data_IF_822801658765
#
_entry.id   IF_822801658765
#
_cell.length_a   1.000
_cell.length_b   1.000
_cell.length_c   1.000
_cell.angle_alpha   90.00
_cell.angle_beta   90.00
_cell.angle_gamma   90.00
#
_symmetry.space_group_name_H-M   'P 1'
#
loop_
_entity.id
_entity.type
_entity.pdbx_description
1 polymer ?
#
# COMPACT_ATOMS: atom_id res chain seq x y z
N UNK A 1 6.24 -57.03 -35.83
CA UNK A 1 7.31 -56.63 -34.49
C UNK A 1 7.11 -54.96 -35.20
N UNK A 2 5.77 -54.17 -34.82
CA UNK A 2 6.13 -52.64 -34.93
C UNK A 2 6.57 -51.89 -33.71
N UNK A 3 7.72 -51.29 -34.38
CA UNK A 3 7.89 -50.16 -32.75
C UNK A 3 7.24 -48.96 -33.00
N UNK A 4 6.82 -48.98 -31.40
CA UNK A 4 6.41 -48.01 -31.37
C UNK A 4 6.80 -46.39 -30.84
N UNK A 5 7.68 -45.76 -31.76
CA UNK A 5 8.30 -44.75 -31.74
C UNK A 5 7.42 -43.76 -31.21
N UNK A 6 7.67 -42.34 -30.12
CA UNK A 6 7.11 -41.07 -30.54
C UNK A 6 6.26 -40.58 -29.59
N UNK A 7 5.96 -41.14 -28.53
CA UNK A 7 5.44 -40.49 -26.91
C UNK A 7 6.73 -39.34 -26.66
N UNK A 8 6.44 -38.30 -27.76
CA UNK A 8 7.33 -37.28 -27.71
C UNK A 8 6.61 -36.46 -26.27
N UNK A 9 7.34 -36.97 -24.91
CA UNK A 9 6.56 -35.92 -23.60
C UNK A 9 6.96 -34.50 -23.87
N UNK A 10 5.82 -34.03 -24.28
CA UNK A 10 5.44 -32.76 -24.26
C UNK A 10 6.01 -31.69 -23.37
N UNK A 11 7.26 -32.40 -22.57
CA UNK A 11 7.70 -31.63 -21.14
C UNK A 11 7.41 -29.82 -21.27
N UNK A 12 6.20 -29.28 -21.63
CA UNK A 12 6.26 -27.98 -21.10
C UNK A 12 7.01 -27.45 -19.85
N UNK A 13 7.68 -26.56 -20.08
CA UNK A 13 8.40 -26.01 -19.15
C UNK A 13 7.75 -25.94 -18.12
N UNK A 14 7.70 -25.81 -16.99
CA UNK A 14 6.98 -25.92 -15.79
C UNK A 14 6.92 -24.60 -15.66
N UNK A 15 6.17 -23.58 -16.04
CA UNK A 15 5.96 -22.09 -16.03
C UNK A 15 6.69 -21.39 -14.26
N UNK A 16 7.41 -20.72 -14.33
CA UNK A 16 8.34 -19.47 -13.71
C UNK A 16 7.12 -19.90 -12.72
N UNK A 17 7.69 -20.15 -11.55
CA UNK A 17 6.83 -19.98 -10.37
C UNK A 17 6.96 -18.41 -9.91
N UNK A 18 7.59 -17.19 -10.34
CA UNK A 18 7.24 -16.15 -10.05
C UNK A 18 6.06 -15.37 -10.85
N UNK A 19 5.69 -15.85 -12.23
CA UNK A 19 4.61 -15.50 -12.59
C UNK A 19 3.40 -15.84 -13.16
N UNK A 20 2.34 -15.35 -12.92
CA UNK A 20 0.87 -15.69 -12.51
C UNK A 20 0.74 -16.49 -13.62
N UNK A 21 -0.76 -17.32 -13.66
CA UNK A 21 -1.31 -18.31 -15.07
C UNK A 21 -1.51 -17.49 -15.57
N UNK A 22 -1.32 -18.02 -17.25
CA UNK A 22 -1.90 -17.29 -18.19
C UNK A 22 -3.44 -16.84 -18.49
N UNK A 23 -4.30 -17.50 -17.69
CA UNK A 23 -5.50 -17.56 -17.59
C UNK A 23 -5.88 -15.82 -17.04
N UNK A 24 -5.09 -15.55 -16.14
CA UNK A 24 -5.11 -14.20 -14.78
C UNK A 24 -4.87 -13.14 -15.97
N UNK A 25 -4.58 -13.23 -17.23
CA UNK A 25 -3.77 -12.13 -17.74
C UNK A 25 -4.57 -10.76 -17.93
N UNK A 26 -5.93 -11.03 -18.53
CA UNK A 26 -6.63 -10.16 -18.56
C UNK A 26 -7.00 -9.53 -17.08
N UNK A 27 -6.97 -9.80 -16.05
CA UNK A 27 -7.54 -9.47 -14.98
C UNK A 27 -6.27 -8.66 -14.56
N UNK A 28 -5.37 -9.19 -15.12
CA UNK A 28 -3.55 -8.28 -14.65
C UNK A 28 -3.61 -6.82 -15.40
N UNK A 29 -4.19 -6.86 -16.84
CA UNK A 29 -3.87 -6.05 -17.59
C UNK A 29 -5.30 -4.44 -17.25
N UNK A 30 -6.47 -5.47 -16.64
CA UNK A 30 -7.16 -4.20 -16.38
C UNK A 30 -6.78 -3.58 -15.18
N UNK A 31 -6.84 -4.57 -13.69
CA UNK A 31 -5.83 -3.71 -12.96
C UNK A 31 -4.70 -2.51 -13.38
N UNK A 32 -3.81 -3.34 -13.83
CA UNK A 32 -2.92 -2.44 -14.43
C UNK A 32 -3.39 -1.01 -15.00
N UNK A 33 -4.23 -0.95 -15.81
CA UNK A 33 -4.46 -0.46 -16.29
C UNK A 33 -5.36 1.02 -15.55
N UNK A 34 -6.59 0.48 -14.75
CA UNK A 34 -6.97 1.21 -14.25
C UNK A 34 -6.42 2.12 -12.69
N UNK A 35 -5.45 1.02 -12.48
CA UNK A 35 -4.33 1.72 -11.54
C UNK A 35 -3.76 3.06 -11.74
N UNK A 36 -2.94 2.85 -13.00
CA UNK A 36 -2.06 3.10 -13.58
C UNK A 36 -3.23 5.04 -13.80
N UNK A 37 -4.55 4.73 -14.30
CA UNK A 37 -5.35 5.95 -14.90
C UNK A 37 -5.34 6.91 -13.31
N UNK A 38 -5.91 6.12 -12.25
CA UNK A 38 -5.96 6.60 -11.00
C UNK A 38 -5.01 7.40 -10.67
N UNK A 39 -3.77 6.74 -10.72
CA UNK A 39 -2.31 7.77 -10.28
C UNK A 39 -2.24 8.56 -11.59
N UNK A 40 -2.57 8.54 -12.88
CA UNK A 40 -2.29 9.77 -13.56
C UNK A 40 -3.08 10.95 -13.01
N UNK A 41 -4.49 10.28 -12.95
CA UNK A 41 -5.54 11.53 -12.18
C UNK A 41 -4.89 12.28 -10.80
N UNK A 42 -4.37 11.43 -10.09
CA UNK A 42 -3.77 12.69 -9.01
C UNK A 42 -2.13 13.17 -9.25
N UNK A 43 -1.36 12.67 -10.05
CA UNK A 43 -0.14 13.22 -10.21
C UNK A 43 -0.73 14.21 -11.37
N UNK A 44 -1.82 14.84 -11.79
CA UNK A 44 -2.48 15.58 -13.22
C UNK A 44 -2.98 16.89 -11.84
N UNK A 45 -3.24 16.33 -10.25
CA UNK A 45 -3.95 16.92 -9.50
C UNK A 45 -2.82 18.23 -8.74
N UNK A 46 -1.79 17.31 -8.53
CA UNK A 46 -0.63 18.11 -8.36
C UNK A 46 -0.60 19.05 -8.93
N UNK A 47 0.14 18.69 -10.56
CA UNK A 47 0.61 19.33 -11.36
C UNK A 47 -0.41 20.75 -11.67
N UNK A 48 -1.79 20.44 -11.72
CA UNK A 48 -2.28 21.84 -11.35
C UNK A 48 -2.28 22.40 -10.31
N UNK A 49 -2.21 22.18 -8.71
CA UNK A 49 -1.62 22.74 -7.83
C UNK A 49 -0.59 23.36 -7.57
N UNK A 50 0.32 22.62 -8.22
CA UNK A 50 1.73 23.86 -8.68
C UNK A 50 1.67 24.58 -9.33
N UNK A 51 0.92 24.49 -10.30
CA UNK A 51 0.73 25.62 -11.91
C UNK A 51 0.18 26.91 -10.38
N UNK A 52 -0.77 26.70 -10.10
CA UNK A 52 -1.46 27.47 -9.53
C UNK A 52 -0.84 27.81 -8.01
N UNK A 53 -0.23 27.47 -7.75
CA UNK A 53 0.80 27.95 -5.90
C UNK A 53 1.72 28.91 -6.61
N UNK A 54 2.28 28.98 -8.28
CA UNK A 54 3.32 29.54 -8.63
C UNK A 54 4.83 28.92 -8.17
N UNK A 55 4.25 27.77 -7.48
CA UNK A 55 5.75 26.56 -7.28
C UNK A 55 6.36 26.32 -8.02
N UNK A 56 7.55 26.11 -8.50
CA UNK A 56 8.70 25.72 -8.99
C UNK A 56 7.85 23.92 -8.67
N UNK A 57 8.75 23.27 -9.75
CA UNK A 57 8.97 22.04 -10.15
C UNK A 57 10.20 21.44 -8.64
N UNK A 58 10.79 22.23 -8.45
CA UNK A 58 11.69 22.10 -7.47
C UNK A 58 11.15 22.41 -5.88
N UNK A 59 10.80 23.07 -5.90
CA UNK A 59 9.69 23.39 -4.18
C UNK A 59 9.41 22.25 -4.36
N UNK A 60 8.24 21.59 -5.16
CA UNK A 60 7.37 19.97 -4.69
C UNK A 60 8.89 19.02 -4.69
N UNK A 61 9.91 19.10 -5.68
CA UNK A 61 10.32 17.99 -5.08
C UNK A 61 11.13 18.22 -3.73
N UNK A 62 11.45 18.99 -3.32
CA UNK A 62 11.70 19.54 -1.80
C UNK A 62 10.83 19.38 -0.75
N UNK A 63 9.01 19.70 -1.53
CA UNK A 63 8.23 19.22 -0.63
C UNK A 63 8.03 18.04 -0.10
N UNK A 64 8.29 16.96 -1.32
CA UNK A 64 8.37 15.50 -0.99
C UNK A 64 8.96 15.38 0.30
N UNK A 65 10.41 15.80 0.55
CA UNK A 65 10.70 15.07 1.74
C UNK A 65 10.59 16.55 3.00
N UNK A 66 11.01 17.70 3.17
CA UNK A 66 10.62 18.64 3.71
C UNK A 66 9.19 18.87 3.99
N UNK A 67 8.69 18.76 4.57
CA UNK A 67 7.05 19.48 4.72
C UNK A 67 7.45 20.73 5.27
N UNK A 68 8.94 21.70 5.33
CA UNK A 68 8.49 23.12 5.42
C UNK A 68 8.48 23.83 3.95
N UNK A 69 9.50 23.35 2.84
CA UNK A 69 9.83 23.71 2.04
C UNK A 69 8.56 24.54 1.03
N UNK A 70 7.55 24.03 1.19
CA UNK A 70 6.03 24.27 0.59
C UNK A 70 4.95 24.44 1.01
N UNK A 71 4.69 26.36 1.24
CA UNK A 71 3.33 26.56 1.75
C UNK A 71 1.88 25.97 0.57
N UNK A 72 2.58 26.04 -0.94
CA UNK A 72 1.78 25.44 -1.36
C UNK A 72 0.52 24.47 -1.51
N UNK A 73 -0.35 25.29 -1.50
CA UNK A 73 -1.88 24.83 -1.07
C UNK A 73 -1.77 23.21 -1.87
N UNK A 74 -1.30 22.16 -0.97
CA UNK A 74 -1.19 20.73 -1.31
C UNK A 74 -2.98 20.29 -1.53
N UNK A 75 -3.20 20.66 -2.87
CA UNK A 75 -4.94 19.63 -2.67
C UNK A 75 -4.60 18.21 -2.32
N UNK A 76 -3.08 17.70 -2.80
CA UNK A 76 -2.85 15.74 -2.65
C UNK A 76 -1.85 16.18 -1.73
N UNK A 77 -1.63 14.99 -0.27
CA UNK A 77 -0.84 15.41 0.62
C UNK A 77 0.03 14.17 0.24
N UNK A 78 0.60 14.26 1.57
CA UNK A 78 1.86 12.99 1.89
C UNK A 78 1.45 11.48 0.99
N UNK A 79 0.15 11.30 1.80
CA UNK A 79 0.10 9.57 1.57
C UNK A 79 -0.74 9.68 0.40
N UNK A 80 -1.38 10.66 -0.28
CA UNK A 80 -1.72 9.86 -1.44
C UNK A 80 -1.06 10.11 -2.71
N UNK A 81 0.24 11.03 -2.59
CA UNK A 81 1.70 10.66 -3.36
C UNK A 81 1.94 9.14 -2.95
N UNK A 82 2.68 8.88 -1.88
CA UNK A 82 3.05 7.15 -1.47
C UNK A 82 1.74 6.56 -2.55
N UNK A 83 1.07 6.57 -2.18
CA UNK A 83 0.08 5.87 -2.74
C UNK A 83 -0.21 6.09 -4.40
N UNK A 84 -0.10 6.86 -4.63
CA UNK A 84 -0.23 7.30 -6.24
C UNK A 84 0.91 6.20 -6.49
N UNK A 85 2.38 6.86 -6.29
CA UNK A 85 3.78 5.91 -6.56
C UNK A 85 3.48 4.42 -6.29
N UNK A 86 2.34 3.81 -5.64
CA UNK A 86 2.35 2.42 -5.19
C UNK A 86 1.84 1.67 -6.12
N UNK A 87 0.74 2.81 -6.88
CA UNK A 87 -0.32 2.32 -7.70
C UNK A 87 0.09 2.18 -9.06
N UNK A 88 1.35 3.31 -8.95
CA UNK A 88 2.31 2.74 -10.62
C UNK A 88 3.08 1.48 -10.52
N UNK A 89 3.67 0.84 -9.56
CA UNK A 89 4.35 0.16 -9.19
C UNK A 89 3.57 -0.95 -9.20
N UNK A 90 2.36 -1.32 -8.35
CA UNK A 90 1.74 -2.57 -8.86
C UNK A 90 0.87 -2.31 -10.25
N UNK A 91 0.65 -1.19 -10.54
CA UNK A 91 0.39 -1.76 -12.22
C UNK A 91 1.62 -2.68 -13.13
N UNK A 92 2.85 -1.46 -12.88
CA UNK A 92 4.24 -1.80 -13.58
C UNK A 92 4.37 -3.80 -13.20
N UNK A 93 3.94 -4.19 -11.70
CA UNK A 93 4.07 -5.83 -11.72
C UNK A 93 2.68 -5.91 -12.15
N UNK A 94 1.86 -5.98 -12.48
CA UNK A 94 0.62 -6.60 -12.91
C UNK A 94 0.49 -6.67 -14.24
N UNK A 95 1.70 -5.40 -15.08
CA UNK A 95 2.15 -5.70 -16.40
C UNK A 95 2.58 -6.83 -16.60
N UNK A 96 3.51 -6.69 -16.11
CA UNK A 96 4.56 -7.73 -16.16
C UNK A 96 4.15 -9.09 -15.09
N UNK A 97 3.08 -9.32 -15.17
CA UNK A 97 2.24 -10.43 -14.73
C UNK A 97 2.93 -11.16 -13.21
N UNK A 98 3.53 -10.07 -12.48
CA UNK A 98 4.05 -10.62 -11.06
C UNK A 98 2.95 -11.15 -10.03
N UNK A 99 3.09 -12.74 -9.58
CA UNK A 99 2.24 -13.35 -8.48
C UNK A 99 2.27 -11.57 -7.62
N UNK A 100 3.38 -11.01 -6.97
CA UNK A 100 2.84 -10.41 -5.46
C UNK A 100 2.27 -8.97 -6.97
N UNK A 101 2.14 -8.58 -7.85
CA UNK A 101 0.98 -7.53 -7.82
C UNK A 101 -0.59 -7.85 -7.60
N UNK A 102 -1.41 -9.46 -7.68
CA UNK A 102 -2.23 -9.54 -7.26
C UNK A 102 -2.88 -9.04 -5.49
N UNK A 103 -1.68 -9.24 -4.50
CA UNK A 103 -1.69 -8.69 -3.03
C UNK A 103 -1.44 -7.19 -3.11
N UNK A 104 -0.44 -6.76 -3.69
CA UNK A 104 -0.46 -5.07 -3.42
C UNK A 104 -1.68 -4.88 -4.42
N UNK A 105 -2.20 -4.89 -5.55
CA UNK A 105 -3.98 -4.55 -5.89
C UNK A 105 -4.76 -4.67 -5.29
N UNK A 106 -5.01 -6.28 -4.36
CA UNK A 106 -5.84 -6.32 -3.64
C UNK A 106 -6.07 -5.02 -2.35
N UNK A 107 -4.65 -4.94 -1.98
CA UNK A 107 -4.56 -3.87 -0.93
C UNK A 107 -4.94 -2.40 -0.96
N UNK A 108 -4.12 -2.23 -2.27
CA UNK A 108 -4.56 -0.80 -3.37
C UNK A 108 -5.99 -0.75 -3.50
N UNK A 109 -6.73 -2.17 -3.54
CA UNK A 109 -7.90 -1.80 -4.31
C UNK A 109 -9.56 -1.33 -3.18
N UNK A 110 -8.76 -2.13 -2.03
CA UNK A 110 -9.54 -2.16 0.03
C UNK A 110 -9.14 -0.92 -0.21
N UNK A 111 -8.06 -0.19 0.09
CA UNK A 111 -7.57 1.51 0.61
C UNK A 111 -8.57 2.18 -0.37
N UNK A 112 -8.53 2.14 -1.60
CA UNK A 112 -9.33 3.26 -2.33
C UNK A 112 -11.02 3.18 -2.04
N UNK A 113 -11.34 1.74 -1.62
CA UNK A 113 -12.93 1.46 -1.43
C UNK A 113 -13.53 1.79 -0.17
N UNK A 114 -12.15 2.21 1.15
CA UNK A 114 -12.29 2.54 2.59
C UNK A 114 -12.14 3.92 2.28
N UNK A 115 -11.35 4.73 1.05
CA UNK A 115 -11.35 6.01 1.06
C UNK A 115 -12.72 6.75 0.40
N UNK A 116 -13.38 5.78 -0.68
CA UNK A 116 -14.87 6.49 -1.13
C UNK A 116 -15.92 6.12 -0.77
N UNK A 117 -15.66 4.86 0.67
CA UNK A 117 -17.22 4.84 1.67
C UNK A 117 -16.90 5.85 2.36
N UNK A 118 -15.57 6.58 3.08
CA UNK A 118 -15.73 8.04 3.80
C UNK A 118 -16.34 8.99 3.34
N UNK A 119 -16.08 9.06 2.09
CA UNK A 119 -16.04 10.31 0.90
C UNK A 119 -17.67 10.00 0.79
N UNK A 120 -18.12 9.17 0.41
CA UNK A 120 -19.70 8.59 0.17
C UNK A 120 -20.68 8.88 1.61
N UNK A 121 -19.87 8.79 3.28
CA UNK A 121 -20.70 9.02 4.75
C UNK A 121 -20.72 10.56 4.67
N UNK A 122 -19.53 11.21 3.52
CA UNK A 122 -19.11 12.47 3.88
C UNK A 122 -20.88 13.72 2.76
N UNK A 123 -20.80 12.78 1.70
CA UNK A 123 -21.76 13.12 1.10
C UNK A 123 -23.36 13.14 1.60
N UNK A 124 -23.21 12.24 2.83
CA UNK A 124 -24.47 12.51 3.33
C UNK A 124 -24.78 14.08 4.14
N UNK A 125 -23.86 14.78 4.20
CA UNK A 125 -23.99 16.22 4.56
C UNK A 125 -24.73 17.08 3.39
N UNK A 126 -25.55 17.78 4.32
CA UNK A 126 -26.06 19.19 2.85
C UNK A 126 -24.85 20.41 2.74
N UNK A 127 -23.89 20.67 4.22
CA UNK A 127 -23.18 20.85 3.69
C UNK A 127 -22.22 21.19 3.28
N UNK A 128 -21.72 19.93 3.23
CA UNK A 128 -20.40 19.35 2.34
C UNK A 128 -21.08 19.16 0.87
N UNK A 129 -21.97 18.25 0.56
CA UNK A 129 -22.25 18.49 -0.56
C UNK A 129 -22.59 19.74 -1.33
N UNK A 130 -22.63 20.89 -0.84
CA UNK A 130 -23.08 22.23 -1.11
C UNK A 130 -21.76 23.01 -1.91
N UNK A 131 -20.58 22.24 -0.91
CA UNK A 131 -19.35 22.32 -1.54
C UNK A 131 -19.07 22.03 -2.90
N UNK A 132 -19.19 21.12 -2.65
CA UNK A 132 -19.56 20.17 -4.53
C UNK A 132 -19.78 21.15 -5.95
N UNK A 133 -20.88 21.85 -5.42
CA UNK A 133 -21.54 22.50 -6.49
C UNK A 133 -20.84 24.39 -6.35
N UNK A 134 -20.67 24.72 -5.19
CA UNK A 134 -20.12 25.99 -4.90
C UNK A 134 -18.33 26.29 -5.61
N UNK A 135 -18.14 24.80 -5.56
CA UNK A 135 -16.61 25.19 -5.79
C UNK A 135 -16.15 25.12 -7.21
N UNK A 136 -15.15 25.85 -7.56
CA UNK A 136 -14.98 25.45 -9.16
C UNK A 136 -14.39 24.47 -9.68
N UNK A 137 -13.66 24.16 -8.39
CA UNK A 137 -12.94 22.40 -8.72
C UNK A 137 -13.84 21.03 -8.20
N UNK A 138 -14.78 21.59 -7.52
CA UNK A 138 -15.36 20.41 -6.73
C UNK A 138 -16.09 19.56 -8.06
N UNK A 139 -16.54 19.74 -9.49
CA UNK A 139 -17.07 18.83 -10.10
C UNK A 139 -15.89 17.92 -11.08
N UNK A 140 -14.81 18.55 -10.93
CA UNK A 140 -13.88 17.12 -10.68
C UNK A 140 -13.16 16.79 -9.89
N UNK A 141 -13.37 17.59 -8.21
CA UNK A 141 -12.75 16.25 -7.44
C UNK A 141 -13.89 15.26 -7.02
N UNK A 142 -15.22 15.37 -7.02
CA UNK A 142 -16.59 14.01 -6.98
C UNK A 142 -15.61 13.67 -8.60
N UNK A 143 -15.69 13.75 -9.58
CA UNK A 143 -15.21 13.22 -10.64
C UNK A 143 -13.95 11.97 -10.47
N UNK A 144 -12.71 12.43 -9.42
CA UNK A 144 -11.81 12.01 -9.12
C UNK A 144 -12.14 10.60 -8.04
N UNK A 145 -13.19 11.23 -7.18
CA UNK A 145 -13.90 10.50 -6.14
C UNK A 145 -14.73 9.21 -6.90
N UNK A 146 -14.89 9.44 -7.64
CA UNK A 146 -15.96 8.10 -8.38
C UNK A 146 -14.97 7.51 -9.39
N UNK A 147 -13.81 8.09 -9.76
CA UNK A 147 -13.00 7.10 -10.17
C UNK A 147 -12.32 6.52 -9.31
N UNK A 148 -12.19 6.93 -8.07
CA UNK A 148 -11.27 5.84 -7.18
C UNK A 148 -12.01 4.81 -6.80
N UNK A 149 -13.51 4.98 -6.66
CA UNK A 149 -14.60 3.77 -6.23
C UNK A 149 -14.89 3.03 -7.66
N UNK A 150 -14.96 3.52 -9.12
CA UNK A 150 -14.65 2.68 -9.98
C UNK A 150 -13.47 1.82 -9.95
N UNK A 151 -12.35 2.36 -9.76
CA UNK A 151 -10.91 1.28 -9.96
C UNK A 151 -10.92 0.41 -8.74
N UNK A 152 -11.31 1.30 -7.15
CA UNK A 152 -11.54 -0.05 -6.06
C UNK A 152 -12.14 -1.36 -6.48
N UNK A 153 -13.84 -0.50 -7.44
CA UNK A 153 -15.14 -1.80 -7.39
C UNK A 153 -13.82 -2.81 -8.57
N UNK A 154 -13.47 -2.26 -9.37
CA UNK A 154 -12.76 -3.19 -10.63
C UNK A 154 -12.09 -4.28 -10.40
N UNK A 155 -10.92 -3.33 -9.28
CA UNK A 155 -9.91 -4.02 -9.03
C UNK A 155 -10.22 -5.49 -8.26
N UNK A 156 -11.05 -5.12 -7.05
CA UNK A 156 -11.35 -6.04 -6.27
C UNK A 156 -12.36 -7.41 -7.03
N UNK A 157 -12.88 -7.10 -7.91
CA UNK A 157 -13.92 -7.58 -8.78
C UNK A 157 -13.01 -8.56 -10.00
N UNK A 158 -11.84 -8.08 -10.39
CA UNK A 158 -11.23 -8.89 -11.13
C UNK A 158 -9.47 -9.83 -10.26
N UNK A 159 -9.41 -9.30 -9.11
CA UNK A 159 -8.59 -9.69 -8.51
C UNK A 159 -8.85 -10.99 -7.76
N UNK A 160 -10.16 -10.38 -6.68
CA UNK A 160 -10.33 -11.27 -5.80
C UNK A 160 -10.96 -13.07 -6.58
N UNK A 161 -11.33 -12.89 -7.75
CA UNK A 161 -11.38 -14.35 -8.22
C UNK A 161 -10.12 -14.60 -8.74
N UNK A 162 -9.52 -13.94 -9.42
CA UNK A 162 -7.94 -14.39 -9.91
C UNK A 162 -7.16 -14.84 -8.57
N UNK A 163 -7.79 -15.51 -7.34
CA UNK A 163 -7.11 -16.27 -6.75
C UNK A 163 -6.06 -17.73 -7.33
N UNK A 164 -4.89 -17.42 -7.14
CA UNK A 164 -4.18 -18.79 -7.90
C UNK A 164 -4.83 -19.72 -6.57
N UNK A 165 -5.95 -20.29 -6.44
CA UNK A 165 -6.32 -21.37 -5.97
C UNK A 165 -6.11 -22.45 -7.05
N UNK A 166 -4.77 -22.91 -7.48
CA UNK A 166 -4.22 -24.11 -8.29
C UNK A 166 -5.49 -24.90 -8.36
N UNK A 167 -5.54 -25.13 -9.30
CA UNK A 167 -7.38 -25.91 -10.43
C UNK A 167 -7.43 -26.67 -9.23
N UNK A 168 -8.87 -26.90 -8.96
CA UNK A 168 -8.64 -27.92 -7.77
C UNK A 168 -9.60 -29.33 -9.11
N UNK A 169 -8.54 -29.93 -9.39
CA UNK A 169 -8.88 -31.25 -10.27
C UNK A 169 -10.09 -31.71 -10.62
N UNK A 170 -10.69 -30.71 -11.72
CA UNK A 170 -11.87 -31.27 -12.45
C UNK A 170 -11.54 -32.05 -13.75
N UNK A 171 -10.30 -32.82 -13.31
CA UNK A 171 -10.46 -34.11 -14.64
C UNK A 171 -9.53 -35.02 -13.74
N UNK A 172 -9.95 -36.46 -13.76
CA UNK A 172 -9.83 -37.84 -13.22
C UNK A 172 -8.41 -37.82 -14.24
N UNK A 173 -7.64 -38.27 -13.96
CA UNK A 173 -6.11 -39.38 -14.08
C UNK A 173 -4.65 -38.93 -13.61
N UNK A 174 -4.14 -38.12 -13.58
CA UNK A 174 -3.00 -37.43 -13.37
C UNK A 174 -2.27 -37.56 -11.77
N UNK A 175 -1.04 -38.32 -11.75
CA UNK A 175 -0.77 -38.37 -10.79
C UNK A 175 -0.14 -37.44 -9.73
N UNK A 176 -0.48 -37.04 -8.52
CA UNK A 176 -0.41 -35.83 -7.55
C UNK A 176 0.86 -35.68 -7.55
N UNK A 177 1.15 -34.50 -7.91
CA UNK A 177 2.23 -33.56 -8.22
C UNK A 177 3.15 -33.47 -6.93
N UNK A 178 3.65 -33.35 -6.42
CA UNK A 178 4.25 -33.07 -4.87
C UNK A 178 3.67 -31.41 -5.08
N UNK A 179 3.31 -31.61 -3.81
CA UNK A 179 2.93 -29.78 -2.93
C UNK A 179 4.30 -29.23 -3.16
N UNK A 180 4.70 -27.94 -3.67
CA UNK A 180 5.91 -27.03 -2.99
C UNK A 180 5.47 -26.45 -1.82
N UNK A 181 5.63 -27.03 -0.87
CA UNK A 181 5.33 -26.80 0.73
C UNK A 181 6.19 -25.76 1.18
N UNK A 182 5.71 -24.26 1.28
CA UNK A 182 5.89 -23.11 1.35
C UNK A 182 7.77 -23.53 2.44
N UNK A 183 8.76 -23.43 1.85
CA UNK A 183 9.76 -23.93 2.94
C UNK A 183 9.91 -22.88 4.51
N UNK A 184 10.04 -23.76 5.29
CA UNK A 184 10.37 -23.52 6.61
C UNK A 184 10.83 -22.15 6.72
N UNK A 185 11.60 -21.78 6.16
CA UNK A 185 12.01 -20.84 5.79
C UNK A 185 11.37 -19.05 5.81
N UNK A 186 10.60 -19.23 4.74
CA UNK A 186 9.22 -18.75 3.67
C UNK A 186 8.25 -18.18 5.22
N UNK A 187 7.97 -19.38 5.67
CA UNK A 187 7.27 -19.45 7.10
C UNK A 187 7.97 -18.41 7.83
N UNK A 188 8.72 -18.53 8.71
CA UNK A 188 9.46 -17.81 9.34
C UNK A 188 9.49 -16.08 9.07
N UNK A 189 10.49 -15.86 7.66
CA UNK A 189 9.95 -14.68 7.13
C UNK A 189 8.66 -13.72 7.25
N UNK A 190 8.04 -14.34 7.34
CA UNK A 190 6.82 -13.60 7.10
C UNK A 190 6.03 -13.63 8.24
N UNK A 191 6.57 -14.30 9.34
CA UNK A 191 6.23 -14.39 10.68
C UNK A 191 6.86 -13.04 11.10
N UNK A 192 8.07 -12.78 10.76
CA UNK A 192 9.04 -12.17 11.13
C UNK A 192 8.39 -10.32 11.14
N UNK A 193 8.01 -11.25 9.47
CA UNK A 193 7.27 -9.30 9.32
C UNK A 193 6.24 -8.90 9.92
N UNK A 194 5.48 -10.21 9.95
CA UNK A 194 4.07 -10.27 10.71
C UNK A 194 4.45 -9.44 12.10
N UNK A 195 5.43 -10.52 12.98
CA UNK A 195 5.53 -9.51 14.53
C UNK A 195 6.46 -7.96 13.94
N UNK A 196 6.81 -7.63 12.95
CA UNK A 196 7.46 -6.21 13.19
C UNK A 196 6.17 -5.34 12.79
N UNK A 197 5.21 -5.59 11.86
CA UNK A 197 4.00 -5.39 11.72
C UNK A 197 3.37 -4.90 13.51
N UNK A 198 3.14 -6.13 13.35
CA UNK A 198 2.15 -5.77 15.26
C UNK A 198 2.47 -5.05 16.14
N UNK A 199 4.06 -5.38 15.90
CA UNK A 199 4.63 -4.06 17.22
C UNK A 199 4.57 -2.52 16.66
N UNK A 200 4.81 -2.67 15.22
CA UNK A 200 4.42 -1.17 14.93
C UNK A 200 2.96 -0.67 15.27
N UNK A 201 1.86 -1.15 14.66
CA UNK A 201 0.72 -1.33 15.16
C UNK A 201 0.32 -1.09 16.42
N UNK A 202 1.14 -1.51 17.59
CA UNK A 202 0.80 -1.47 19.07
C UNK A 202 1.69 -0.20 19.41
N UNK A 203 2.64 0.12 18.77
CA UNK A 203 3.34 1.38 19.23
C UNK A 203 2.21 2.47 18.69
N UNK A 204 2.21 3.13 17.31
CA UNK A 204 1.43 3.85 17.00
C UNK A 204 0.10 4.58 18.04
N UNK A 205 -0.90 2.77 17.97
CA UNK A 205 -2.16 2.59 18.57
C UNK A 205 -1.80 3.22 20.08
N UNK A 206 -0.44 3.27 20.55
CA UNK A 206 -0.15 3.61 21.95
C UNK A 206 -0.41 5.48 22.06
N UNK A 207 0.51 5.88 20.71
CA UNK A 207 1.04 7.34 20.47
C UNK A 207 -0.66 8.15 20.31
N UNK A 208 -1.21 7.06 19.72
CA UNK A 208 -2.42 7.47 19.43
C UNK A 208 -3.26 7.83 20.47
N UNK A 209 -3.41 6.64 21.73
CA UNK A 209 -4.18 6.89 22.60
C UNK A 209 -3.81 8.10 23.17
N UNK A 210 -2.27 7.76 23.35
CA UNK A 210 -1.33 9.25 24.58
C UNK A 210 -2.07 10.23 24.00
N UNK A 211 -1.82 10.95 22.40
CA UNK A 211 -2.02 12.16 21.93
C UNK A 211 -3.36 12.49 22.30
N UNK A 212 -4.30 11.34 22.54
CA UNK A 212 -6.17 11.61 22.21
C UNK A 212 -6.09 12.20 23.79
N UNK A 213 -5.55 11.34 24.74
CA UNK A 213 -5.15 12.10 26.37
C UNK A 213 -4.95 12.74 26.99
N UNK A 214 -3.79 12.98 26.34
CA UNK A 214 -3.01 14.58 26.53
C UNK A 214 -3.75 15.65 26.01
N UNK A 215 -3.78 15.67 24.73
CA UNK A 215 -4.73 16.88 24.50
C UNK A 215 -5.90 17.36 25.01
N UNK A 216 -6.41 16.02 25.33
CA UNK A 216 -8.01 16.72 25.70
C UNK A 216 -8.63 16.36 24.60
N UNK A 217 -8.40 15.89 23.41
CA UNK A 217 -9.12 16.14 22.04
C UNK A 217 -10.72 14.92 22.23
N UNK A 218 -11.50 15.49 21.58
CA UNK A 218 -12.99 14.27 22.10
C UNK A 218 -12.71 13.14 20.72
N UNK A 219 -12.19 12.21 21.81
CA UNK A 219 -12.54 10.70 20.74
C UNK A 219 -13.74 10.64 19.91
N UNK A 220 -14.92 10.83 20.21
CA UNK A 220 -15.94 10.93 19.01
C UNK A 220 -15.79 11.51 17.56
N UNK A 221 -15.28 13.01 18.19
CA UNK A 221 -14.82 13.52 17.19
C UNK A 221 -13.72 13.41 16.10
N UNK A 222 -12.72 12.64 16.79
CA UNK A 222 -11.60 11.71 16.09
C UNK A 222 -12.13 10.58 15.32
N UNK A 223 -13.00 9.54 16.16
CA UNK A 223 -13.43 8.81 15.46
C UNK A 223 -14.21 9.21 13.53
N UNK A 224 -15.18 10.41 14.29
CA UNK A 224 -15.93 10.67 13.06
C UNK A 224 -15.49 11.07 12.06
N UNK A 225 -13.70 12.00 12.76
CA UNK A 225 -13.20 12.89 11.39
C UNK A 225 -12.20 11.42 10.54
N UNK A 226 -12.27 9.99 11.07
CA UNK A 226 -12.02 9.20 10.67
C UNK A 226 -12.55 8.91 9.58
N UNK A 227 -14.26 8.42 9.77
CA UNK A 227 -15.10 7.45 8.81
C UNK A 227 -15.99 9.13 8.01
N UNK A 228 -15.92 10.27 8.22
CA UNK A 228 -17.12 11.16 7.94
C UNK A 228 -15.77 11.85 7.28
N UNK A 229 -15.90 12.40 5.68
CA UNK A 229 -15.58 13.20 4.97
C UNK A 229 -15.68 14.67 5.39
N UNK A 230 -16.58 14.92 5.63
CA UNK A 230 -17.26 16.35 5.86
C UNK A 230 -16.65 17.04 7.15
N UNK A 231 -16.26 16.07 8.09
CA UNK A 231 -15.27 16.90 9.01
C UNK A 231 -14.28 17.95 8.72
N UNK A 232 -13.51 17.94 7.53
CA UNK A 232 -12.21 18.96 7.07
C UNK A 232 -13.27 19.64 6.56
N UNK A 233 -14.27 20.05 6.20
CA UNK A 233 -15.02 21.05 5.56
C UNK A 233 -14.44 21.61 4.59
N UNK A 234 -13.94 20.95 4.02
CA UNK A 234 -12.84 21.60 2.89
C UNK A 234 -12.70 20.14 1.66
N UNK A 235 -12.84 20.88 0.53
CA UNK A 235 -12.61 20.42 -0.83
C UNK A 235 -11.09 19.74 -1.06
N UNK A 236 -10.45 18.93 -0.20
CA UNK A 236 -9.10 18.26 -0.17
C UNK A 236 -9.81 16.80 -0.94
N UNK A 237 -8.55 16.70 -1.69
CA UNK A 237 -8.22 15.34 -1.97
C UNK A 237 -7.26 14.82 -0.79
N UNK A 238 -6.83 15.40 -0.25
CA UNK A 238 -5.90 14.42 0.89
C UNK A 238 -7.20 14.28 2.25
N UNK A 239 -6.48 13.07 2.13
CA UNK A 239 -7.43 12.35 3.61
C UNK A 239 -6.55 12.96 5.16
N UNK A 240 -7.69 12.98 6.07
CA UNK A 240 -7.70 13.63 7.21
C UNK A 240 -6.63 12.68 7.57
N UNK A 241 -5.53 13.54 8.94
CA UNK A 241 -4.98 12.69 9.57
C UNK A 241 -5.55 11.43 10.36
N UNK A 242 -7.05 12.09 10.96
CA UNK A 242 -7.72 10.57 11.73
C UNK A 242 -7.41 9.56 10.65
N UNK A 243 -8.37 9.77 9.47
CA UNK A 243 -8.47 8.38 8.84
C UNK A 243 -7.08 7.57 8.50
N UNK A 244 -6.00 8.76 7.99
CA UNK A 244 -4.70 8.28 7.57
C UNK A 244 -3.73 7.40 8.91
N UNK A 245 -4.05 7.58 9.86
CA UNK A 245 -3.69 7.11 11.82
C UNK A 245 -4.37 6.34 11.61
N UNK A 246 -6.14 6.06 11.78
CA UNK A 246 -6.48 4.92 12.02
C UNK A 246 -6.03 4.11 11.43
N UNK A 247 -6.60 4.30 9.71
CA UNK A 247 -6.20 3.08 8.28
C UNK A 247 -4.39 2.57 8.38
N UNK A 248 -3.85 3.02 8.72
CA UNK A 248 -2.31 2.69 9.11
C UNK A 248 -2.05 1.84 10.48
N UNK A 249 -2.51 1.80 11.71
CA UNK A 249 -2.90 1.08 12.85
C UNK A 249 -3.56 -0.38 12.05
N UNK A 250 -4.82 0.23 11.62
CA UNK A 250 -5.77 -1.30 11.13
C UNK A 250 -4.71 -1.75 9.57
N UNK A 251 -4.20 -1.24 9.19
CA UNK A 251 -3.13 -1.76 8.34
C UNK A 251 -2.26 -2.89 8.63
N UNK A 252 -1.57 -2.06 9.86
CA UNK A 252 -0.13 -3.12 10.63
C UNK A 252 -0.82 -4.27 11.08
N UNK A 253 -1.92 -3.50 11.93
CA UNK A 253 -2.96 -5.13 12.49
C UNK A 253 -3.30 -6.33 11.35
N UNK A 254 -3.86 -5.89 10.45
CA UNK A 254 -4.68 -6.82 9.41
C UNK A 254 -3.57 -7.23 9.21
N UNK A 255 -2.25 -6.77 8.07
CA UNK A 255 -1.12 -7.22 7.20
C UNK A 255 -0.11 -8.09 8.38
N UNK A 256 0.11 -7.93 9.48
CA UNK A 256 0.55 -8.55 10.93
C UNK A 256 -0.22 -9.28 11.31
N UNK A 257 -1.48 -9.67 11.40
CA UNK A 257 -1.92 -10.87 12.09
C UNK A 257 -2.20 -11.93 10.37
N UNK A 258 -2.07 -11.48 9.48
CA UNK A 258 -1.81 -12.45 7.87
C UNK A 258 -0.54 -13.03 7.45
N UNK A 259 -0.12 -12.19 8.21
CA UNK A 259 1.48 -12.59 8.00
C UNK A 259 2.17 -13.50 9.39
N UNK A 260 1.71 -13.05 10.12
CA UNK A 260 1.53 -13.87 11.37
C UNK A 260 1.55 -15.32 11.48
N UNK A 261 0.30 -15.57 10.78
CA UNK A 261 -0.55 -16.62 10.45
C UNK A 261 0.07 -17.52 9.07
N UNK A 262 0.82 -16.76 8.29
CA UNK A 262 1.42 -17.00 7.12
C UNK A 262 0.55 -17.65 6.52
N UNK A 263 -0.81 -16.90 6.30
CA UNK A 263 -1.83 -17.24 5.11
C UNK A 263 -1.50 -16.43 3.74
N UNK A 264 -0.86 -16.96 2.97
CA UNK A 264 -1.36 -16.68 1.38
C UNK A 264 0.16 -16.00 1.03
N UNK A 265 -0.24 -15.54 -0.28
CA UNK A 265 0.89 -14.93 -0.51
C UNK A 265 0.92 -12.98 -0.22
N UNK A 266 0.98 -12.98 0.60
CA UNK A 266 1.07 -11.47 0.97
C UNK A 266 2.01 -10.45 0.64
N UNK A 267 3.01 -10.76 0.16
CA UNK A 267 4.13 -10.02 -0.28
C UNK A 267 4.14 -8.86 -0.72
N UNK A 268 3.49 -9.26 -1.46
CA UNK A 268 2.58 -7.31 -2.65
C UNK A 268 2.25 -6.30 -1.57
N UNK A 269 1.34 -6.86 -0.81
CA UNK A 269 0.66 -6.11 0.22
C UNK A 269 1.73 -5.78 1.55
N UNK A 270 2.32 -6.39 1.65
CA UNK A 270 3.35 -5.87 2.77
C UNK A 270 4.62 -4.59 2.15
N UNK A 271 5.18 -5.42 1.03
CA UNK A 271 6.30 -4.12 0.06
C UNK A 271 5.27 -3.22 -0.34
N UNK A 272 3.80 -2.96 -0.72
CA UNK A 272 3.14 -1.58 -0.56
C UNK A 272 3.42 -0.51 0.25
N UNK A 273 2.53 -1.34 1.62
CA UNK A 273 2.13 -0.40 2.75
C UNK A 273 3.49 -0.34 3.47
N UNK A 274 4.46 -1.24 3.63
CA UNK A 274 5.91 -0.47 3.97
C UNK A 274 6.67 -0.23 3.17
N UNK A 275 6.56 0.00 2.20
CA UNK A 275 7.22 1.28 1.50
C UNK A 275 6.53 2.78 1.58
N UNK A 276 4.98 3.37 1.91
CA UNK A 276 4.74 4.04 2.01
C UNK A 276 4.69 4.85 3.35
N UNK A 277 4.44 3.41 4.40
CA UNK A 277 4.91 3.78 5.39
C UNK A 277 6.16 4.46 6.08
N UNK A 278 7.58 3.73 5.54
CA UNK A 278 9.38 3.54 5.22
C UNK A 278 8.85 5.06 4.39
N UNK A 279 8.45 5.79 3.48
CA UNK A 279 8.34 7.46 3.22
C UNK A 279 7.79 8.21 4.28
N UNK A 280 6.81 8.00 4.74
CA UNK A 280 5.90 8.63 5.92
C UNK A 280 7.37 8.75 6.90
N UNK A 281 7.70 8.14 7.25
CA UNK A 281 8.59 7.78 8.27
C UNK A 281 10.00 8.81 8.12
N UNK A 282 10.51 8.55 7.01
CA UNK A 282 11.45 9.54 6.04
C UNK A 282 11.13 11.18 6.41
N UNK A 283 10.09 11.07 5.71
CA UNK A 283 9.67 12.46 5.97
C UNK A 283 9.43 12.82 7.34
N UNK A 284 9.23 12.35 8.47
CA UNK A 284 8.74 12.95 9.56
C UNK A 284 10.32 13.02 10.05
N UNK A 285 11.27 11.69 9.91
CA UNK A 285 12.58 12.16 10.48
C UNK A 285 13.35 14.05 9.48
N UNK A 286 12.71 14.01 8.27
CA UNK A 286 13.87 14.80 7.68
C UNK A 286 13.16 16.29 8.72
N UNK A 287 11.57 16.44 8.52
CA UNK A 287 10.95 17.50 9.74
C UNK A 287 11.82 17.88 10.64
N UNK A 288 11.63 16.81 11.43
CA UNK A 288 12.57 16.77 12.85
C UNK A 288 13.83 17.26 12.94
N UNK A 289 14.60 16.97 11.76
CA UNK A 289 16.12 17.55 11.43
C UNK A 289 15.72 19.07 11.05
N UNK A 290 14.84 19.59 9.96
CA UNK A 290 15.33 20.83 9.53
C UNK A 290 14.21 21.64 10.82
N UNK A 291 13.65 21.41 11.66
CA UNK A 291 12.85 22.37 12.69
C UNK A 291 13.97 22.30 14.11
N UNK A 292 15.15 21.37 13.88
CA UNK A 292 16.48 21.27 15.03
C UNK A 292 15.62 20.78 16.07
N UNK A 293 14.23 19.99 16.28
CA UNK A 293 13.38 19.42 16.97
C UNK A 293 14.22 17.93 17.59
N UNK A 294 15.40 17.43 16.93
CA UNK A 294 16.67 16.20 17.10
C UNK A 294 17.18 16.69 18.51
N UNK A 295 17.42 17.77 18.60
CA UNK A 295 18.08 18.44 19.56
C UNK A 295 17.30 18.67 21.05
N UNK A 296 16.20 19.20 20.60
CA UNK A 296 15.26 19.48 21.82
C UNK A 296 14.50 18.23 22.35
N UNK A 297 14.39 17.03 21.33
CA UNK A 297 13.78 15.84 21.67
C UNK A 297 14.29 14.80 22.73
N UNK A 298 15.78 15.23 23.18
CA UNK A 298 16.60 14.45 24.25
C UNK A 298 16.60 14.88 25.61
N UNK A 299 15.90 16.70 25.58
CA UNK A 299 15.45 17.13 26.86
C UNK A 299 14.36 16.61 27.44
N UNK A 300 13.34 15.72 26.94
CA UNK A 300 12.65 15.19 27.64
C UNK A 300 12.58 14.01 27.65
N UNK A 301 11.55 12.95 28.33
CA UNK A 301 11.62 11.34 28.02
C UNK A 301 10.94 11.21 27.02
N UNK A 302 9.65 12.06 26.85
CA UNK A 302 8.90 11.96 25.63
C UNK A 302 9.28 12.39 24.61
N UNK A 303 10.16 13.17 24.10
CA UNK A 303 10.81 13.21 22.83
C UNK A 303 11.65 12.22 22.92
N UNK A 304 12.08 11.68 24.03
CA UNK A 304 13.23 10.41 23.58
C UNK A 304 12.45 8.98 23.35
N UNK A 305 11.30 9.42 23.54
CA UNK A 305 10.63 8.02 23.56
C UNK A 305 9.96 8.23 21.56
N UNK A 306 9.71 9.44 21.52
CA UNK A 306 9.41 9.46 20.08
C UNK A 306 10.86 9.41 19.04
N UNK A 307 11.61 9.52 19.31
CA UNK A 307 12.90 9.36 18.62
C UNK A 307 13.22 7.70 18.29
N UNK A 308 12.78 6.99 20.04
CA UNK A 308 13.62 5.75 19.46
C UNK A 308 11.80 5.28 19.23
N UNK A 309 11.23 5.45 18.88
CA UNK A 309 9.77 4.65 18.18
C UNK A 309 9.67 5.16 16.50
N UNK A 310 10.67 6.70 16.59
CA UNK A 310 10.99 6.93 14.80
C UNK A 310 11.70 5.81 14.35
N UNK A 311 12.62 5.98 14.66
CA UNK A 311 14.03 5.04 14.69
C UNK A 311 13.63 3.59 14.66
N UNK A 312 12.89 2.98 15.88
CA UNK A 312 12.58 1.72 15.32
C UNK A 312 11.80 1.56 14.36
N UNK A 313 10.88 2.72 13.65
CA UNK A 313 9.86 2.17 12.91
C UNK A 313 10.46 2.11 11.62
N UNK A 314 11.82 3.16 11.43
CA UNK A 314 12.53 3.08 10.03
C UNK A 314 13.04 1.61 10.07
N UNK A 315 13.79 1.22 11.12
CA UNK A 315 14.27 -0.16 10.96
C UNK A 315 13.43 -1.50 10.68
N UNK A 316 11.99 -1.47 11.37
CA UNK A 316 10.99 -2.15 10.97
C UNK A 316 10.81 -2.31 9.31
N UNK A 317 10.25 -1.06 8.88
CA UNK A 317 9.67 -0.87 7.71
C UNK A 317 11.22 -1.34 6.93
N UNK A 318 12.29 -0.71 6.87
CA UNK A 318 13.07 -1.00 5.89
C UNK A 318 13.41 -2.67 6.35
N UNK A 319 13.59 -3.09 7.08
CA UNK A 319 13.77 -4.74 7.51
C UNK A 319 12.90 -5.37 6.46
N UNK A 320 11.72 -5.06 6.92
CA UNK A 320 10.29 -5.93 5.82
C UNK A 320 10.44 -5.71 4.71
N UNK A 321 10.90 -4.36 3.52
CA UNK A 321 11.29 -4.41 2.64
C UNK A 321 12.58 -5.01 2.02
N UNK A 322 14.05 -4.86 2.77
CA UNK A 322 15.09 -6.00 2.51
C UNK A 322 14.37 -7.64 2.39
N UNK A 323 13.58 -8.18 3.43
CA UNK A 323 13.48 -9.27 3.66
C UNK A 323 12.13 -9.64 2.73
N UNK A 324 11.59 -8.81 2.11
CA UNK A 324 10.49 -9.43 1.27
C UNK A 324 11.33 -9.18 -0.21
N UNK A 325 12.25 -8.54 -0.33
CA UNK A 325 12.82 -8.00 -1.42
C UNK A 325 13.77 -9.29 -1.91
N UNK A 326 14.45 -9.37 -0.75
CA UNK A 326 15.78 -10.50 -0.68
C UNK A 326 14.98 -12.24 -0.57
N UNK A 327 14.09 -12.00 -0.41
CA UNK A 327 13.45 -13.64 -1.11
C UNK A 327 13.56 -14.22 -2.50
N UNK A 328 13.78 -13.22 -3.36
CA UNK A 328 14.28 -13.87 -4.30
C UNK A 328 15.70 -14.38 -4.58
N UNK A 329 16.93 -13.38 -4.06
CA UNK A 329 18.22 -13.45 -4.64
C UNK A 329 19.05 -14.66 -4.55
N UNK A 330 18.36 -16.05 -4.32
CA UNK A 330 19.14 -16.69 -3.37
C UNK A 330 18.40 -18.40 -4.46
N UNK A 331 17.42 -17.96 -4.62
CA UNK A 331 16.12 -18.90 -5.31
C UNK A 331 17.02 -19.33 -6.96
N UNK A 332 17.54 -18.27 -7.19
CA UNK A 332 18.45 -18.13 -8.75
C UNK A 332 19.91 -18.18 -8.51
N UNK A 333 20.44 -18.54 -7.00
CA UNK A 333 21.95 -19.02 -6.72
C UNK A 333 21.86 -20.89 -7.77
N UNK A 334 22.29 -20.80 -8.84
CA UNK A 334 22.62 -22.44 -9.27
C UNK A 334 23.66 -22.90 -8.06
N UNK A 335 23.54 -23.60 -7.32
CA UNK A 335 24.28 -24.75 -6.58
C UNK A 335 25.11 -25.38 -7.51
N UNK A 336 26.20 -24.45 -8.09
CA UNK A 336 27.20 -25.56 -8.68
C UNK A 336 27.98 -26.30 -7.72
N UNK A 337 26.78 -27.77 -7.86
CA UNK A 337 27.14 -28.87 -7.55
C UNK A 337 28.29 -29.27 -8.97
N UNK A 338 29.54 -28.88 -9.03
CA UNK A 338 30.28 -29.67 -9.95
C UNK A 338 31.45 -29.99 -8.70
N UNK A 339 31.47 -30.94 -8.61
CA UNK A 339 33.19 -31.12 -8.19
C UNK A 339 33.68 -30.61 -6.99
N UNK A 340 33.77 -31.70 -5.91
CA UNK A 340 34.37 -32.95 -5.98
C UNK A 340 34.24 -33.45 -4.51
#
# INVERSE_FOLDING_TARGET
MAMRDGDALDVRPGGDPAHAAPQHHGAYHTTAFFLTLYATALTAWTVYGIVQGDGSVWDFVEGLFNPGASPASQLVGPYEWAFAAAFLATAGLAVAHRRPARSAALFSGFFLLAVSLREAVGLCDAAYRDQYATDPLGGWALATRVLGLVVAVVVLTTMLPATETRPRRRTRSDPPVPRPVPGARDRRLSRICGVLFLAMGVTRLGWTVHDLTLAGMDTFRYLRGAVDGSVLGTLNLAASTEFTTLGSVLGFFLLGWLAFRARRDLRGALLVFASVELYLTVRTVVWLTVTDFFNQSFETPQGALSMATTAFGLAAMTSVVVLVMGWRSERESPTDESTT
#
